data_IF_090298133938
#
_entry.id   IF_090298133938
#
_cell.length_a   1.000
_cell.length_b   1.000
_cell.length_c   1.000
_cell.angle_alpha   90.00
_cell.angle_beta   90.00
_cell.angle_gamma   90.00
#
_symmetry.space_group_name_H-M   'P 1'
#
loop_
_entity.id
_entity.type
_entity.pdbx_description
1 polymer ?
#
# COMPACT_ATOMS: atom_id res chain seq x y z
N UNK A 1 -13.09 53.23 -11.92
CA UNK A 1 -13.99 54.22 -11.12
C UNK A 1 -15.01 54.38 -12.28
N UNK A 2 -16.08 53.89 -12.34
CA UNK A 2 -17.40 54.41 -12.47
C UNK A 2 -18.36 52.94 -12.27
N UNK A 3 -19.60 53.37 -11.52
CA UNK A 3 -20.53 52.66 -11.16
C UNK A 3 -21.94 52.78 -11.83
N UNK A 4 -23.10 51.51 -12.37
CA UNK A 4 -23.97 51.96 -12.54
C UNK A 4 -24.69 50.68 -12.52
N UNK A 5 -25.08 49.76 -11.68
CA UNK A 5 -26.65 50.00 -10.87
C UNK A 5 -27.55 50.03 -12.02
N UNK A 6 -28.95 49.53 -12.10
CA UNK A 6 -29.64 48.22 -11.50
C UNK A 6 -30.64 47.98 -11.56
N UNK A 7 -31.37 46.94 -11.35
CA UNK A 7 -32.95 47.12 -11.60
C UNK A 7 -33.89 46.68 -12.44
N UNK A 8 -34.79 45.65 -12.12
CA UNK A 8 -35.23 44.09 -13.13
C UNK A 8 -36.70 44.21 -13.55
N UNK A 9 -37.19 43.34 -14.68
CA UNK A 9 -38.22 42.69 -15.01
C UNK A 9 -38.53 41.33 -14.85
N UNK A 10 -39.36 40.81 -13.70
CA UNK A 10 -40.04 39.72 -13.51
C UNK A 10 -41.47 39.65 -14.81
N UNK A 11 -41.84 38.69 -15.44
CA UNK A 11 -43.17 38.16 -15.16
C UNK A 11 -43.58 37.20 -16.56
N UNK A 12 -44.21 36.34 -15.93
CA UNK A 12 -44.62 34.63 -16.27
C UNK A 12 -45.62 35.14 -17.25
N UNK A 13 -45.61 34.80 -18.11
CA UNK A 13 -47.03 33.92 -18.71
C UNK A 13 -47.07 32.09 -19.23
N UNK A 14 -48.13 31.95 -18.85
CA UNK A 14 -48.90 30.58 -19.25
C UNK A 14 -49.03 30.26 -20.58
N UNK A 15 -49.02 29.11 -20.95
CA UNK A 15 -49.87 28.49 -22.02
C UNK A 15 -49.92 27.04 -22.24
N UNK A 16 -51.16 27.51 -21.43
CA UNK A 16 -51.67 25.83 -21.04
C UNK A 16 -52.61 25.40 -23.07
N UNK A 17 -52.44 24.04 -24.02
CA UNK A 17 -52.95 23.64 -24.55
C UNK A 17 -52.58 21.67 -24.30
N UNK A 18 -53.63 21.42 -23.93
CA UNK A 18 -53.68 19.76 -24.01
C UNK A 18 -54.70 19.53 -24.89
N UNK A 19 -54.63 18.15 -25.18
CA UNK A 19 -55.38 17.03 -25.71
C UNK A 19 -54.63 15.90 -26.06
N UNK A 20 -54.69 15.05 -24.92
CA UNK A 20 -55.67 13.36 -25.27
C UNK A 20 -55.36 12.59 -26.22
N UNK A 21 -54.48 11.46 -25.82
CA UNK A 21 -55.29 10.08 -25.89
C UNK A 21 -54.82 9.31 -25.09
N UNK A 22 -56.09 8.69 -24.02
CA UNK A 22 -55.95 7.58 -23.72
C UNK A 22 -55.97 5.75 -24.94
N UNK A 23 -54.93 5.23 -23.48
CA UNK A 23 -55.11 3.40 -23.49
C UNK A 23 -54.79 2.98 -22.16
N UNK A 24 -55.97 2.31 -21.53
CA UNK A 24 -55.44 0.76 -21.13
C UNK A 24 -54.55 0.39 -19.97
N UNK A 25 -54.97 0.42 -18.59
CA UNK A 25 -54.20 -0.54 -17.53
C UNK A 25 -54.30 -2.14 -17.75
N UNK A 26 -53.44 -2.61 -17.21
CA UNK A 26 -53.64 -3.87 -16.67
C UNK A 26 -52.82 -3.97 -15.28
N UNK A 27 -53.45 -4.39 -14.19
CA UNK A 27 -52.59 -4.75 -12.97
C UNK A 27 -52.27 -6.14 -12.69
N UNK A 28 -51.31 -6.13 -12.75
CA UNK A 28 -51.27 -7.90 -11.96
C UNK A 28 -49.91 -8.44 -11.04
N UNK A 29 -49.68 -8.48 -10.29
CA UNK A 29 -48.43 -9.67 -9.63
C UNK A 29 -47.14 -9.40 -9.80
N UNK A 30 -46.43 -9.24 -8.69
CA UNK A 30 -44.97 -9.84 -7.86
C UNK A 30 -45.47 -11.21 -8.19
N UNK A 31 -43.89 -11.67 -8.29
CA UNK A 31 -43.75 -12.29 -7.45
C UNK A 31 -42.19 -12.45 -6.92
N UNK A 32 -41.50 -12.58 -5.66
CA UNK A 32 -40.78 -13.12 -4.93
C UNK A 32 -40.15 -14.11 -5.22
N UNK A 33 -38.81 -14.50 -6.20
CA UNK A 33 -38.22 -15.47 -5.67
C UNK A 33 -36.68 -15.58 -6.50
N UNK A 34 -36.24 -15.26 -5.01
CA UNK A 34 -34.65 -15.76 -4.71
C UNK A 34 -34.03 -16.79 -6.31
N UNK A 35 -33.06 -16.30 -6.14
CA UNK A 35 -32.30 -17.64 -6.96
C UNK A 35 -30.72 -17.08 -6.71
N UNK A 36 -30.47 -17.83 -5.48
CA UNK A 36 -29.10 -18.03 -5.06
C UNK A 36 -28.43 -19.18 -6.01
N UNK A 37 -27.58 -18.12 -7.13
CA UNK A 37 -27.05 -19.65 -7.73
C UNK A 37 -25.53 -18.73 -8.72
N UNK A 38 -25.08 -18.00 -8.11
CA UNK A 38 -23.68 -17.37 -8.51
C UNK A 38 -22.60 -17.46 -7.79
N UNK A 39 -23.14 -18.42 -6.53
CA UNK A 39 -21.67 -18.58 -5.87
C UNK A 39 -21.03 -19.76 -5.57
N UNK A 40 -21.23 -20.71 -6.90
CA UNK A 40 -21.19 -22.39 -6.64
C UNK A 40 -19.69 -22.78 -7.52
N UNK A 41 -19.41 -21.96 -8.04
CA UNK A 41 -18.30 -22.43 -9.13
C UNK A 41 -16.44 -22.49 -8.52
N UNK A 42 -16.47 -22.30 -7.35
CA UNK A 42 -14.76 -22.19 -7.49
C UNK A 42 -14.60 -22.69 -5.95
N UNK A 43 -15.18 -23.48 -5.58
CA UNK A 43 -15.10 -24.61 -4.10
C UNK A 43 -14.91 -26.21 -5.10
N UNK A 44 -13.39 -26.39 -5.12
CA UNK A 44 -12.82 -27.83 -5.14
C UNK A 44 -11.24 -27.73 -4.41
N UNK A 45 -11.09 -28.53 -3.77
CA UNK A 45 -11.85 -30.12 -2.80
C UNK A 45 -10.23 -29.89 -1.85
N UNK A 46 -10.80 -30.56 -0.57
CA UNK A 46 -9.70 -31.39 0.59
C UNK A 46 -10.06 -30.87 1.50
N UNK A 47 -10.04 -31.76 2.99
CA UNK A 47 -10.93 -33.06 3.05
C UNK A 47 -11.47 -33.17 4.08
N UNK A 48 -12.89 -33.92 3.83
CA UNK A 48 -13.43 -34.42 5.51
C UNK A 48 -12.26 -35.84 5.80
N UNK A 49 -11.95 -35.86 7.36
CA UNK A 49 -11.56 -36.58 7.56
C UNK A 49 -12.46 -37.33 8.84
N UNK A 50 -12.71 -38.72 8.71
CA UNK A 50 -13.75 -39.40 9.36
C UNK A 50 -12.82 -39.54 10.54
N UNK A 51 -14.06 -39.46 11.83
CA UNK A 51 -13.28 -40.01 13.36
C UNK A 51 -13.52 -41.78 13.07
N UNK A 52 -12.63 -41.82 13.52
CA UNK A 52 -12.18 -43.71 13.72
C UNK A 52 -11.92 -43.09 15.20
N UNK A 53 -12.45 -43.57 15.80
CA UNK A 53 -11.75 -44.39 17.68
C UNK A 53 -10.96 -45.44 17.19
N UNK A 54 -9.75 -45.31 17.66
CA UNK A 54 -8.64 -46.46 18.07
C UNK A 54 -8.07 -46.37 19.38
N UNK A 55 -7.34 -47.28 19.69
CA UNK A 55 -7.05 -46.98 21.47
C UNK A 55 -6.11 -46.54 21.63
N UNK A 56 -5.54 -46.62 23.27
CA UNK A 56 -4.59 -46.32 23.83
C UNK A 56 -3.31 -47.20 23.73
N UNK A 57 -2.70 -47.08 23.21
CA UNK A 57 -0.82 -47.68 23.10
C UNK A 57 0.27 -46.92 23.37
N UNK A 58 0.28 -46.75 24.77
CA UNK A 58 1.70 -46.38 25.27
C UNK A 58 2.86 -46.84 24.43
N UNK A 59 3.79 -45.95 23.44
CA UNK A 59 4.91 -46.59 22.66
C UNK A 59 5.85 -45.26 22.47
N UNK A 60 6.79 -45.26 24.01
CA UNK A 60 7.72 -43.93 23.60
C UNK A 60 8.57 -43.77 22.71
N UNK A 61 8.02 -42.57 21.69
CA UNK A 61 7.91 -41.96 20.90
C UNK A 61 9.33 -41.30 21.01
N UNK A 62 10.82 -41.29 21.27
CA UNK A 62 11.78 -40.43 20.91
C UNK A 62 11.11 -39.35 19.79
N UNK A 63 10.69 -37.89 20.50
CA UNK A 63 10.13 -36.97 19.65
C UNK A 63 11.31 -36.21 18.82
N UNK A 64 10.96 -37.06 17.81
CA UNK A 64 11.93 -35.76 16.85
C UNK A 64 10.87 -34.70 16.62
N UNK A 65 11.69 -33.71 16.81
CA UNK A 65 11.47 -31.92 16.60
C UNK A 65 11.72 -32.02 15.29
N UNK A 66 10.24 -31.83 14.73
CA UNK A 66 10.33 -30.88 13.15
C UNK A 66 11.38 -30.08 13.11
N UNK A 67 11.98 -29.38 12.06
CA UNK A 67 12.53 -28.43 11.58
C UNK A 67 11.73 -27.06 12.02
N UNK A 68 10.42 -27.29 11.71
CA UNK A 68 9.05 -26.37 11.41
C UNK A 68 9.08 -26.05 13.36
N UNK A 69 8.83 -27.09 14.23
CA UNK A 69 8.59 -26.82 15.56
C UNK A 69 10.18 -26.26 16.39
N UNK A 70 11.29 -26.84 15.86
CA UNK A 70 12.15 -25.97 16.36
C UNK A 70 11.98 -24.63 16.00
N UNK A 71 12.18 -23.82 14.67
CA UNK A 71 12.02 -22.69 14.03
C UNK A 71 10.92 -21.70 14.61
N UNK A 72 9.70 -22.57 15.28
CA UNK A 72 8.63 -22.07 15.68
C UNK A 72 8.90 -21.73 16.97
N UNK A 73 9.54 -22.38 18.50
CA UNK A 73 9.62 -22.54 19.73
C UNK A 73 11.25 -21.09 19.40
N UNK A 74 12.26 -21.34 18.66
CA UNK A 74 13.11 -20.33 18.81
C UNK A 74 12.55 -19.13 17.79
N UNK A 75 11.82 -18.93 17.21
CA UNK A 75 10.72 -17.27 16.83
C UNK A 75 10.04 -17.19 18.25
N UNK A 76 9.24 -18.04 19.15
CA UNK A 76 8.90 -17.21 20.16
C UNK A 76 9.72 -16.80 20.98
N UNK A 77 10.47 -17.58 21.44
CA UNK A 77 11.51 -16.94 22.33
C UNK A 77 11.67 -15.47 21.81
N UNK A 78 12.23 -14.98 20.82
CA UNK A 78 13.18 -13.79 20.11
C UNK A 78 11.49 -12.43 20.66
N UNK A 79 10.38 -13.15 20.08
CA UNK A 79 9.36 -12.12 20.51
C UNK A 79 9.03 -11.77 21.85
N UNK A 80 9.98 -12.22 23.11
CA UNK A 80 9.88 -11.97 24.33
C UNK A 80 11.00 -10.52 24.61
N UNK A 81 11.86 -10.46 23.88
CA UNK A 81 13.24 -9.46 24.62
C UNK A 81 13.13 -8.25 23.90
N UNK A 82 12.73 -7.12 24.99
CA UNK A 82 12.85 -6.02 25.22
C UNK A 82 14.40 -5.14 24.96
N UNK A 83 14.90 -6.85 24.93
CA UNK A 83 16.86 -5.88 24.29
C UNK A 83 16.95 -5.64 23.26
N UNK A 84 18.40 -4.61 22.80
CA UNK A 84 18.04 -4.82 21.60
C UNK A 84 18.96 -5.53 20.90
N UNK A 85 18.65 -6.05 19.59
CA UNK A 85 19.10 -6.96 18.96
C UNK A 85 21.05 -7.04 19.45
N UNK A 86 21.48 -8.59 19.91
CA UNK A 86 23.07 -8.29 19.39
C UNK A 86 23.81 -7.66 17.93
N UNK A 87 22.44 -8.44 16.84
CA UNK A 87 23.11 -8.35 15.76
C UNK A 87 22.03 -7.45 14.95
N UNK A 88 21.82 -6.06 14.82
CA UNK A 88 20.84 -5.13 14.82
C UNK A 88 20.77 -4.75 12.97
N UNK A 89 21.91 -5.29 12.29
CA UNK A 89 22.03 -5.43 11.10
C UNK A 89 21.80 -6.38 10.04
N UNK A 90 21.96 -6.37 8.51
CA UNK A 90 21.99 -8.19 7.60
C UNK A 90 23.55 -8.10 8.06
N UNK A 91 24.15 -8.81 8.20
CA UNK A 91 25.69 -9.40 8.53
C UNK A 91 25.98 -9.28 6.21
N UNK A 92 27.74 -9.49 6.25
CA UNK A 92 27.97 -9.89 5.11
C UNK A 92 28.04 -11.08 4.59
N UNK A 93 27.30 -11.84 3.67
CA UNK A 93 27.54 -12.97 3.92
C UNK A 93 28.46 -13.73 3.08
N UNK A 94 29.03 -13.16 2.40
CA UNK A 94 30.44 -13.50 1.72
C UNK A 94 31.32 -14.39 2.45
N UNK A 95 31.69 -12.57 3.84
CA UNK A 95 32.93 -12.78 4.20
C UNK A 95 32.45 -14.33 5.75
N UNK A 96 30.79 -14.36 5.84
CA UNK A 96 30.83 -15.69 6.41
C UNK A 96 31.29 -17.02 5.61
N UNK A 97 30.31 -16.90 4.74
CA UNK A 97 30.53 -18.37 3.47
C UNK A 97 31.89 -19.02 3.78
N UNK A 98 32.99 -18.05 3.54
CA UNK A 98 34.07 -18.64 2.89
C UNK A 98 34.76 -19.04 3.71
N UNK A 99 34.58 -18.88 5.57
CA UNK A 99 34.87 -19.42 6.58
C UNK A 99 34.17 -20.30 7.40
N UNK A 100 33.16 -20.53 6.84
CA UNK A 100 32.18 -21.73 7.35
C UNK A 100 32.72 -23.54 6.74
N UNK A 101 33.17 -23.94 7.93
CA UNK A 101 33.63 -25.09 7.79
C UNK A 101 32.79 -26.10 8.33
N UNK A 102 32.73 -27.69 8.06
CA UNK A 102 31.86 -28.70 8.93
C UNK A 102 32.47 -29.14 10.03
N UNK A 103 31.81 -28.98 11.01
CA UNK A 103 32.30 -29.76 12.63
C UNK A 103 33.10 -31.14 12.28
N UNK A 104 32.29 -31.89 11.18
CA UNK A 104 32.62 -33.18 11.12
C UNK A 104 33.15 -33.39 9.73
N UNK A 105 34.08 -34.30 9.93
CA UNK A 105 35.18 -34.14 8.77
C UNK A 105 34.64 -35.62 7.99
N UNK A 106 33.57 -36.61 8.43
CA UNK A 106 32.69 -37.66 8.06
C UNK A 106 31.50 -37.58 8.50
N UNK A 107 30.40 -36.35 7.56
CA UNK A 107 28.99 -36.22 8.06
C UNK A 107 27.92 -37.51 7.54
N UNK A 108 27.16 -38.09 8.39
CA UNK A 108 26.31 -38.96 8.84
C UNK A 108 25.25 -38.67 7.40
N UNK A 109 25.58 -39.74 6.19
CA UNK A 109 24.63 -38.89 5.11
C UNK A 109 23.03 -38.89 5.51
N UNK A 110 23.04 -39.82 6.56
CA UNK A 110 21.02 -39.36 7.25
C UNK A 110 21.03 -38.35 8.18
N UNK A 111 21.72 -37.40 8.53
CA UNK A 111 21.53 -36.45 8.85
C UNK A 111 21.00 -34.96 8.26
N UNK A 112 20.03 -34.37 8.86
CA UNK A 112 19.24 -33.36 7.98
C UNK A 112 19.67 -32.18 7.91
N UNK A 113 20.82 -32.03 9.31
CA UNK A 113 22.11 -30.62 9.37
C UNK A 113 22.80 -30.90 9.45
N UNK A 114 24.15 -30.22 9.20
CA UNK A 114 25.39 -30.77 8.90
C UNK A 114 26.23 -29.61 10.03
N UNK A 115 26.20 -29.57 11.09
CA UNK A 115 26.59 -28.76 12.36
C UNK A 115 27.93 -27.93 11.30
N UNK A 116 27.94 -26.25 11.20
CA UNK A 116 28.84 -25.74 10.91
C UNK A 116 29.80 -25.21 11.82
N UNK A 117 31.22 -24.94 11.56
CA UNK A 117 32.04 -24.06 12.61
C UNK A 117 32.42 -22.89 11.78
N UNK A 118 33.42 -22.05 12.30
CA UNK A 118 34.03 -21.07 11.57
C UNK A 118 32.83 -19.61 11.26
N UNK A 119 31.90 -19.71 11.27
CA UNK A 119 30.90 -17.98 11.64
C UNK A 119 31.99 -17.11 12.56
N UNK A 120 32.41 -16.13 11.89
CA UNK A 120 32.65 -14.95 12.31
C UNK A 120 32.32 -13.89 11.70
N UNK A 121 31.75 -13.07 12.77
CA UNK A 121 31.52 -11.62 11.88
C UNK A 121 32.76 -10.73 11.40
N UNK A 122 32.18 -10.12 10.27
CA UNK A 122 33.27 -9.08 9.67
C UNK A 122 33.81 -8.13 10.55
N UNK A 123 34.89 -8.06 10.52
CA UNK A 123 35.53 -6.57 11.50
C UNK A 123 34.35 -5.22 10.87
N UNK A 124 34.59 -5.30 9.40
CA UNK A 124 33.62 -3.68 9.26
C UNK A 124 32.57 -3.99 10.06
N UNK A 125 31.83 -5.08 10.09
CA UNK A 125 30.65 -5.01 10.80
C UNK A 125 30.13 -5.33 12.11
N UNK A 126 31.06 -5.72 12.78
CA UNK A 126 31.43 -5.44 14.08
C UNK A 126 31.32 -4.17 14.31
N UNK A 127 32.44 -3.22 13.88
CA UNK A 127 31.99 -1.80 14.02
C UNK A 127 31.58 -1.26 13.77
N UNK A 128 30.62 -1.44 12.66
CA UNK A 128 29.32 -0.72 12.65
C UNK A 128 28.32 -1.16 13.68
N UNK A 129 28.13 -2.27 13.61
CA UNK A 129 27.79 -2.56 15.58
C UNK A 129 27.79 -2.30 16.53
N UNK A 130 29.11 -1.93 16.97
CA UNK A 130 29.50 -0.79 18.46
C UNK A 130 29.00 0.40 17.56
N UNK A 131 29.36 0.80 16.70
CA UNK A 131 28.83 2.65 16.22
C UNK A 131 27.12 2.36 16.86
N UNK A 132 26.46 1.51 16.17
CA UNK A 132 25.16 1.68 16.45
C UNK A 132 24.91 1.30 18.00
N UNK A 133 25.13 0.48 18.72
CA UNK A 133 25.39 0.32 20.32
C UNK A 133 25.89 1.63 20.92
N UNK A 134 26.79 2.52 20.76
CA UNK A 134 26.98 3.88 21.13
C UNK A 134 26.25 4.73 20.44
N UNK A 135 25.94 4.59 19.62
CA UNK A 135 24.74 5.83 19.21
C UNK A 135 23.29 5.91 19.93
N UNK A 136 22.94 4.49 19.55
CA UNK A 136 21.14 4.02 20.80
C UNK A 136 21.53 4.63 21.73
N UNK A 137 22.55 4.36 22.49
CA UNK A 137 22.96 4.64 24.00
C UNK A 137 22.97 6.18 24.43
N UNK A 138 23.45 6.91 23.53
CA UNK A 138 23.69 8.34 23.27
C UNK A 138 22.56 9.16 23.31
N UNK A 139 21.64 8.84 21.86
CA UNK A 139 20.57 9.17 21.22
C UNK A 139 19.85 9.05 22.71
N UNK A 140 19.12 8.05 23.12
CA UNK A 140 18.38 7.05 23.88
C UNK A 140 18.64 7.94 25.06
N UNK A 141 19.69 8.76 25.94
CA UNK A 141 19.62 9.70 26.69
C UNK A 141 19.27 11.28 26.77
N UNK A 142 19.32 11.38 25.34
CA UNK A 142 19.25 12.85 25.00
C UNK A 142 17.74 12.83 24.94
N UNK A 143 17.05 11.78 24.51
CA UNK A 143 15.81 11.88 24.37
C UNK A 143 15.04 11.78 25.15
N UNK A 144 15.05 11.75 26.22
CA UNK A 144 15.16 11.61 28.02
C UNK A 144 14.92 13.08 28.48
N UNK A 145 16.08 13.80 28.05
CA UNK A 145 15.49 15.11 28.71
C UNK A 145 15.17 16.20 27.56
N UNK A 146 14.07 16.18 26.93
CA UNK A 146 13.54 16.82 25.95
C UNK A 146 13.86 18.50 25.51
N UNK A 147 13.89 18.89 27.23
CA UNK A 147 13.83 20.59 27.43
C UNK A 147 15.11 21.04 27.14
N UNK A 148 15.92 20.35 26.40
CA UNK A 148 17.48 20.90 25.83
C UNK A 148 17.71 20.33 24.55
N UNK A 149 16.81 19.51 23.93
CA UNK A 149 17.51 18.89 22.33
C UNK A 149 16.78 19.67 21.26
N UNK A 150 17.54 20.13 20.60
CA UNK A 150 16.84 20.68 19.39
C UNK A 150 17.13 20.08 18.34
N UNK A 151 16.68 20.29 17.28
CA UNK A 151 16.30 19.82 16.02
C UNK A 151 17.99 19.91 15.35
N UNK A 152 19.17 20.86 15.41
CA UNK A 152 20.07 21.29 15.00
C UNK A 152 20.92 20.34 16.24
N UNK A 153 20.95 19.96 17.46
CA UNK A 153 21.77 19.05 17.94
C UNK A 153 21.22 18.09 17.51
N UNK A 154 20.30 17.15 17.00
CA UNK A 154 20.01 16.26 16.48
C UNK A 154 20.80 15.54 15.32
N UNK A 155 20.83 16.73 14.34
CA UNK A 155 21.34 16.60 13.30
C UNK A 155 22.82 16.26 13.26
N UNK A 156 23.53 17.32 14.14
CA UNK A 156 25.08 17.02 14.51
C UNK A 156 25.30 15.97 15.35
N UNK A 157 24.34 15.21 15.69
CA UNK A 157 24.56 14.01 16.20
C UNK A 157 23.89 12.82 15.16
N UNK A 158 23.13 12.73 14.24
CA UNK A 158 23.32 12.25 13.57
C UNK A 158 24.02 12.18 12.11
N UNK A 159 24.34 13.29 11.61
CA UNK A 159 24.73 13.10 10.45
C UNK A 159 26.73 12.38 10.48
N UNK A 160 27.21 12.68 11.94
CA UNK A 160 28.33 12.18 12.07
C UNK A 160 28.62 10.76 12.36
N UNK A 161 27.52 10.15 13.05
CA UNK A 161 26.89 8.60 12.97
C UNK A 161 26.73 8.39 11.47
N UNK A 162 26.09 8.76 10.58
CA UNK A 162 26.14 8.31 9.34
C UNK A 162 27.36 8.01 8.28
N UNK A 163 27.83 9.29 8.53
CA UNK A 163 29.19 9.37 8.20
C UNK A 163 30.26 8.36 8.54
N UNK A 164 30.47 8.24 10.25
CA UNK A 164 31.43 7.33 10.28
C UNK A 164 31.03 6.05 9.55
N UNK A 165 29.37 5.26 9.43
CA UNK A 165 28.87 3.81 8.81
C UNK A 165 29.71 3.96 7.31
N UNK A 166 29.40 5.30 6.38
CA UNK A 166 29.72 5.33 5.13
C UNK A 166 31.23 5.49 4.68
N UNK A 167 32.03 6.01 6.15
CA UNK A 167 33.66 5.81 5.57
C UNK A 167 34.12 4.16 5.63
N UNK A 168 33.09 3.54 6.58
CA UNK A 168 33.52 1.90 7.35
C UNK A 168 33.26 0.86 5.72
N UNK A 169 31.79 1.48 5.58
CA UNK A 169 31.38 1.02 4.53
C UNK A 169 32.17 1.40 2.76
N UNK A 170 32.84 2.53 2.72
CA UNK A 170 33.73 2.69 1.56
C UNK A 170 32.90 3.20 0.62
N UNK A 171 31.20 4.03 0.84
CA UNK A 171 30.28 4.58 -0.10
C UNK A 171 30.70 5.73 -0.63
N UNK A 172 30.60 6.24 -1.45
CA UNK A 172 31.15 7.62 -1.79
C UNK A 172 29.54 8.35 -1.95
N UNK A 173 29.73 9.48 -1.57
CA UNK A 173 28.56 10.48 -2.28
C UNK A 173 28.67 11.93 -2.88
N UNK A 174 28.72 11.98 -3.86
CA UNK A 174 29.08 12.99 -4.57
C UNK A 174 28.00 14.48 -4.20
N UNK A 175 27.94 14.62 -2.93
CA UNK A 175 27.22 15.66 -2.60
C UNK A 175 27.83 16.48 -1.22
N UNK A 176 28.11 17.92 -1.46
CA UNK A 176 28.18 18.30 -0.37
C UNK A 176 27.89 18.26 1.36
N UNK A 177 28.18 18.20 1.98
CA UNK A 177 27.81 18.31 3.45
C UNK A 177 26.43 19.68 4.02
N UNK A 178 26.84 21.11 3.07
CA UNK A 178 26.09 22.07 3.33
C UNK A 178 25.13 22.01 2.30
N UNK A 179 24.45 20.78 1.75
CA UNK A 179 23.28 20.97 0.88
C UNK A 179 21.80 20.68 2.12
N UNK A 180 21.42 21.07 2.04
CA UNK A 180 20.12 21.42 2.99
C UNK A 180 19.24 19.74 2.64
N UNK A 181 19.54 19.08 1.87
CA UNK A 181 19.20 17.50 1.85
C UNK A 181 19.92 16.41 2.10
N UNK A 182 21.68 16.72 2.46
CA UNK A 182 22.34 16.12 2.88
C UNK A 182 21.81 14.91 3.81
N UNK A 183 21.82 15.07 4.87
CA UNK A 183 21.29 13.71 5.65
C UNK A 183 20.39 13.25 5.22
N UNK A 184 19.49 13.47 4.41
CA UNK A 184 17.98 12.35 3.79
C UNK A 184 19.18 11.51 2.42
N UNK A 185 19.93 12.00 1.63
CA UNK A 185 21.10 11.50 0.92
C UNK A 185 22.00 10.23 1.92
N UNK A 186 22.75 10.33 3.13
CA UNK A 186 23.19 10.07 3.45
C UNK A 186 22.39 8.67 4.56
N UNK A 187 20.93 8.93 4.63
CA UNK A 187 20.26 7.85 5.02
C UNK A 187 20.04 6.66 4.03
N UNK A 188 19.42 7.61 2.66
CA UNK A 188 19.69 6.52 1.65
C UNK A 188 19.97 5.38 1.43
N UNK A 189 21.66 6.30 1.09
CA UNK A 189 22.72 5.23 1.40
C UNK A 189 23.56 4.02 2.01
N UNK A 190 23.17 4.95 3.40
CA UNK A 190 23.78 4.08 4.62
C UNK A 190 22.94 3.83 5.55
N UNK A 191 21.66 4.02 5.27
CA UNK A 191 20.55 3.60 6.55
C UNK A 191 20.34 2.28 6.92
N UNK A 192 20.40 1.68 5.61
CA UNK A 192 20.12 0.31 5.89
C UNK A 192 21.17 -0.44 7.20
N UNK A 193 22.79 0.44 7.54
CA UNK A 193 23.31 -0.49 8.35
C UNK A 193 23.37 0.24 9.64
N UNK A 194 21.81 1.34 9.94
CA UNK A 194 21.76 1.62 11.12
C UNK A 194 21.25 0.44 12.11
N UNK A 195 20.39 -0.42 11.47
CA UNK A 195 19.85 -1.21 12.67
C UNK A 195 18.61 -1.08 12.83
N UNK A 196 17.86 -1.86 12.93
CA UNK A 196 15.86 -1.70 13.49
C UNK A 196 15.78 -0.65 14.57
N UNK A 197 16.47 -1.32 15.30
CA UNK A 197 16.62 -0.71 17.16
C UNK A 197 17.11 1.13 16.56
N UNK A 198 18.19 1.27 16.13
CA UNK A 198 18.39 2.30 15.95
C UNK A 198 17.66 3.44 15.09
N UNK A 199 17.14 2.65 14.48
CA UNK A 199 15.78 3.28 12.88
C UNK A 199 14.98 3.64 13.47
N UNK A 200 14.88 2.75 14.52
CA UNK A 200 12.87 2.96 15.36
C UNK A 200 13.19 4.35 16.61
N UNK A 201 14.81 4.38 16.99
CA UNK A 201 14.88 5.74 18.07
C UNK A 201 14.86 6.88 17.18
N UNK A 202 15.88 6.61 16.00
CA UNK A 202 15.75 8.01 14.87
C UNK A 202 14.56 8.28 14.58
N UNK A 203 13.61 7.61 14.37
CA UNK A 203 11.96 7.52 14.26
C UNK A 203 11.36 8.68 15.13
N UNK A 204 11.28 8.00 16.50
CA UNK A 204 11.02 8.84 17.66
C UNK A 204 11.20 10.14 17.84
N UNK A 205 12.66 10.31 17.58
CA UNK A 205 13.14 11.73 17.44
C UNK A 205 13.07 12.67 16.60
N UNK A 206 13.19 12.09 15.02
CA UNK A 206 12.49 12.62 14.03
C UNK A 206 10.96 13.60 14.76
N UNK A 207 10.23 12.44 14.77
CA UNK A 207 8.50 12.86 15.00
C UNK A 207 8.47 13.75 16.16
N UNK A 208 9.03 13.25 17.42
CA UNK A 208 8.75 14.29 18.49
C UNK A 208 9.90 15.72 18.40
N UNK A 209 10.48 15.78 17.31
CA UNK A 209 10.68 17.00 16.81
C UNK A 209 10.38 17.61 16.04
N UNK A 210 9.35 16.84 15.32
CA UNK A 210 8.88 17.16 13.69
C UNK A 210 9.87 17.78 12.66
N UNK A 211 10.75 16.84 12.56
CA UNK A 211 11.15 16.43 11.31
C UNK A 211 10.96 15.59 10.21
N UNK A 212 9.84 16.36 9.44
CA UNK A 212 9.19 15.44 8.19
C UNK A 212 10.03 14.53 7.58
N UNK A 213 10.77 15.09 6.98
CA UNK A 213 11.18 15.04 5.77
C UNK A 213 12.31 13.83 5.71
N UNK A 214 12.96 13.96 7.12
CA UNK A 214 13.48 12.60 7.27
C UNK A 214 12.75 11.65 7.81
N UNK A 215 11.37 11.63 8.47
CA UNK A 215 10.19 10.38 8.44
C UNK A 215 10.04 9.94 7.19
N UNK A 216 9.81 10.84 5.90
CA UNK A 216 9.62 10.37 5.06
C UNK A 216 10.72 9.56 4.48
N UNK A 217 11.45 9.88 4.14
CA UNK A 217 12.80 9.53 3.95
C UNK A 217 13.36 7.79 4.37
N UNK A 218 12.58 7.70 6.32
CA UNK A 218 13.00 6.54 6.70
C UNK A 218 11.75 5.60 6.19
N UNK A 219 10.64 6.13 6.06
CA UNK A 219 9.82 5.30 5.22
C UNK A 219 9.74 4.70 3.87
N UNK A 220 10.62 5.65 2.93
CA UNK A 220 10.75 5.65 1.56
C UNK A 220 12.00 4.43 1.27
N UNK A 221 12.64 4.47 2.37
CA UNK A 221 13.95 3.93 2.00
C UNK A 221 13.72 2.30 3.04
N UNK A 222 12.07 2.01 3.28
CA UNK A 222 12.24 0.34 3.93
C UNK A 222 12.73 0.61 5.30
N UNK A 223 13.71 1.66 6.06
CA UNK A 223 13.93 1.47 7.17
C UNK A 223 13.05 1.15 8.34
N UNK A 224 12.36 0.89 8.50
CA UNK A 224 11.35 0.96 9.61
C UNK A 224 10.70 -0.55 9.53
N UNK A 225 10.91 -1.09 11.18
CA UNK A 225 10.43 -2.58 10.74
C UNK A 225 8.87 -1.97 11.28
N UNK A 226 7.67 -2.86 11.28
CA UNK A 226 6.82 -3.40 10.88
C UNK A 226 5.98 -2.50 12.31
N UNK A 227 6.24 -3.14 13.60
CA UNK A 227 6.56 -2.50 14.51
C UNK A 227 6.29 -1.11 15.13
N UNK A 228 7.13 -0.27 14.21
CA UNK A 228 7.60 1.31 14.57
C UNK A 228 5.86 2.02 13.60
N UNK A 229 5.11 1.63 12.88
CA UNK A 229 4.28 1.83 12.08
C UNK A 229 2.65 2.16 12.91
N UNK A 230 2.63 1.10 14.04
CA UNK A 230 1.55 1.01 15.09
C UNK A 230 1.52 2.75 15.81
N UNK A 231 3.04 3.22 16.14
CA UNK A 231 3.07 4.56 16.82
C UNK A 231 3.17 5.48 16.07
N UNK A 232 3.43 5.13 14.85
CA UNK A 232 3.80 5.84 13.45
C UNK A 232 2.42 7.15 13.01
N UNK A 233 1.66 6.21 12.44
CA UNK A 233 0.57 6.34 11.54
C UNK A 233 -0.42 6.83 12.69
N UNK A 234 -0.39 7.09 13.60
CA UNK A 234 -1.76 8.06 14.75
C UNK A 234 -0.77 9.48 14.88
N UNK A 235 0.27 9.94 14.86
CA UNK A 235 0.68 10.62 15.09
C UNK A 235 1.01 11.57 13.61
N UNK A 236 1.02 10.93 12.38
CA UNK A 236 1.05 11.20 11.11
C UNK A 236 -0.26 11.85 10.89
N UNK A 237 -1.20 10.60 11.51
CA UNK A 237 -3.02 11.67 11.18
C UNK A 237 -3.52 12.02 12.05
N UNK A 238 -2.90 12.49 13.39
CA UNK A 238 -2.94 13.42 14.10
C UNK A 238 -2.10 14.76 13.53
N UNK A 239 -1.27 14.92 12.89
CA UNK A 239 -0.42 16.34 12.05
C UNK A 239 -0.95 16.17 10.69
N UNK A 240 -1.93 15.39 10.79
CA UNK A 240 -2.19 15.61 8.38
C UNK A 240 -1.40 15.48 8.26
N UNK A 241 -0.57 14.56 7.94
CA UNK A 241 0.65 14.70 7.45
C UNK A 241 0.49 13.47 6.00
N UNK A 242 -0.44 13.76 5.19
CA UNK A 242 -1.40 13.03 4.07
C UNK A 242 0.14 12.06 3.01
N UNK A 243 0.89 13.40 2.95
CA UNK A 243 1.99 12.85 2.53
C UNK A 243 2.98 11.67 2.88
N UNK A 244 2.92 11.94 3.92
CA UNK A 244 3.56 10.51 5.16
C UNK A 244 2.76 9.35 4.90
N UNK A 245 1.43 9.82 5.05
CA UNK A 245 0.59 8.59 5.41
C UNK A 245 0.58 7.55 3.55
N UNK A 246 0.38 8.32 2.38
CA UNK A 246 0.95 7.71 1.41
C UNK A 246 2.67 7.10 1.26
N UNK A 247 3.38 7.50 1.97
CA UNK A 247 4.55 7.18 1.88
C UNK A 247 4.68 5.21 2.31
N UNK A 248 3.91 5.50 3.60
CA UNK A 248 3.62 4.70 5.06
C UNK A 248 2.72 3.62 4.05
N UNK A 249 1.77 3.64 2.75
CA UNK A 249 1.00 2.78 2.07
C UNK A 249 2.01 2.12 1.11
N UNK A 250 2.92 2.83 0.33
CA UNK A 250 3.83 2.50 -1.13
C UNK A 250 4.83 1.92 -0.23
N UNK A 251 5.98 1.71 0.84
CA UNK A 251 6.34 0.82 1.44
C UNK A 251 6.71 0.23 2.14
N UNK A 252 5.10 0.39 3.46
CA UNK A 252 5.61 -0.58 4.24
C UNK A 252 5.20 -2.06 3.87
N UNK A 253 5.82 -2.82 4.40
CA UNK A 253 5.65 -4.37 3.87
C UNK A 253 4.73 -5.06 4.38
N UNK A 254 3.94 -4.53 5.71
CA UNK A 254 2.75 -5.23 6.60
C UNK A 254 1.88 -4.05 7.13
N UNK A 255 1.13 -3.16 7.01
CA UNK A 255 0.23 -2.53 8.18
C UNK A 255 -0.78 -3.27 8.33
N UNK A 256 -0.61 -3.57 9.79
CA UNK A 256 -1.77 -3.53 10.61
C UNK A 256 -2.97 -3.56 10.14
N UNK A 257 -3.95 -3.97 10.44
CA UNK A 257 -5.63 -3.72 10.56
C UNK A 257 -6.07 -2.34 11.31
N UNK A 258 -5.24 -2.20 12.51
CA UNK A 258 -5.42 -0.95 12.75
C UNK A 258 -4.86 0.41 12.58
N UNK A 259 -4.04 0.07 11.90
CA UNK A 259 -3.01 1.20 11.15
C UNK A 259 -3.37 1.43 9.77
N UNK A 260 -4.21 0.59 8.98
CA UNK A 260 -5.14 0.29 7.30
C UNK A 260 -6.32 1.52 8.07
N UNK A 261 -6.95 0.88 9.16
CA UNK A 261 -8.33 1.64 9.39
C UNK A 261 -8.09 3.32 9.76
N UNK A 262 -6.92 3.68 10.22
CA UNK A 262 -6.74 4.72 10.89
C UNK A 262 -6.29 5.58 9.32
N UNK A 263 -5.82 5.02 8.34
CA UNK A 263 -5.57 5.79 6.97
C UNK A 263 -6.27 5.79 6.45
N UNK A 264 -7.43 4.91 6.29
CA UNK A 264 -8.70 4.68 5.73
C UNK A 264 -9.48 5.62 6.21
N UNK A 265 -10.42 5.88 7.40
CA UNK A 265 -10.91 6.85 7.66
C UNK A 265 -10.06 8.11 7.28
N UNK A 266 -8.92 8.46 7.81
CA UNK A 266 -8.24 9.95 7.09
C UNK A 266 -8.56 10.39 5.34
N UNK A 267 -8.15 9.34 4.57
CA UNK A 267 -8.72 9.53 3.10
C UNK A 267 -10.20 9.53 2.80
N UNK A 268 -10.78 8.77 3.54
CA UNK A 268 -12.54 8.61 3.07
C UNK A 268 -13.18 9.95 3.65
N UNK A 269 -12.84 10.24 5.07
CA UNK A 269 -13.34 11.41 5.60
C UNK A 269 -12.34 12.68 6.28
N UNK A 270 -11.36 13.32 5.32
CA UNK A 270 -10.48 14.14 5.41
C UNK A 270 -10.97 15.49 6.29
N UNK A 271 -10.26 15.95 7.24
CA UNK A 271 -10.85 16.80 7.93
C UNK A 271 -10.59 18.71 7.32
N UNK A 272 -11.81 18.78 7.69
CA UNK A 272 -11.80 20.26 6.61
C UNK A 272 -10.51 21.28 6.76
N UNK A 273 -9.72 21.38 7.29
CA UNK A 273 -8.27 22.11 7.40
C UNK A 273 -7.16 20.77 6.75
N UNK A 274 -7.58 19.49 6.47
CA UNK A 274 -6.56 18.65 6.00
C UNK A 274 -5.99 19.22 4.61
N UNK A 275 -6.70 20.00 4.19
CA UNK A 275 -6.02 20.48 2.16
C UNK A 275 -4.39 20.92 1.71
N UNK A 276 -3.76 21.07 2.94
CA UNK A 276 -2.68 21.40 2.43
C UNK A 276 -0.95 20.47 2.46
N UNK A 277 -1.67 19.41 2.99
CA UNK A 277 -0.89 18.08 2.16
C UNK A 277 -1.22 17.56 1.37
N UNK A 278 -2.45 17.45 1.27
CA UNK A 278 -3.27 16.38 0.35
C UNK A 278 -3.11 17.44 -1.47
N UNK A 279 -3.07 18.79 -1.08
CA UNK A 279 -2.35 19.36 -2.38
C UNK A 279 -1.29 18.85 -3.05
N UNK A 280 -0.39 18.34 -2.36
CA UNK A 280 1.17 17.92 -2.95
C UNK A 280 0.57 16.31 -3.48
N UNK A 281 -0.08 15.88 -2.92
CA UNK A 281 -0.36 14.52 -3.66
C UNK A 281 -0.77 14.68 -5.12
N UNK A 282 -1.83 15.79 -4.73
CA UNK A 282 -2.72 16.37 -5.83
C UNK A 282 -1.64 16.64 -7.11
N UNK A 283 -0.56 17.88 -6.72
CA UNK A 283 0.22 18.67 -7.61
C UNK A 283 1.33 17.61 -7.96
N UNK A 284 1.51 16.12 -7.49
CA UNK A 284 2.65 14.97 -8.21
C UNK A 284 1.61 14.71 -9.03
N UNK A 285 0.66 14.05 -9.15
CA UNK A 285 -0.62 13.86 -10.05
C UNK A 285 -0.75 14.28 -11.25
N UNK A 286 -0.64 15.75 -10.81
CA UNK A 286 -1.06 16.75 -11.84
C UNK A 286 0.53 17.12 -12.63
N UNK A 287 1.54 16.58 -12.33
CA UNK A 287 2.49 17.21 -12.60
C UNK A 287 3.27 15.73 -13.50
N UNK A 288 2.77 14.60 -13.03
CA UNK A 288 3.00 13.65 -13.83
C UNK A 288 2.03 13.10 -14.97
N UNK A 289 0.78 13.60 -14.96
CA UNK A 289 -0.18 13.83 -15.93
C UNK A 289 0.27 14.51 -16.75
N UNK A 290 0.93 15.97 -16.58
CA UNK A 290 1.23 16.81 -17.54
C UNK A 290 2.70 16.52 -18.63
N UNK A 291 3.71 15.79 -17.48
CA UNK A 291 4.62 15.26 -18.20
C UNK A 291 4.40 14.22 -19.07
N UNK A 292 3.43 13.33 -18.92
CA UNK A 292 3.23 12.80 -19.69
C UNK A 292 2.59 13.02 -21.05
N UNK A 293 1.86 13.96 -20.92
CA UNK A 293 1.08 14.55 -22.16
C UNK A 293 2.16 15.59 -22.87
N UNK A 294 2.76 15.88 -22.30
CA UNK A 294 4.34 16.54 -23.07
C UNK A 294 4.86 15.59 -23.65
N UNK A 295 5.26 14.24 -23.30
CA UNK A 295 6.26 13.24 -23.64
C UNK A 295 5.06 12.75 -25.06
N UNK A 296 3.69 12.72 -24.94
CA UNK A 296 2.77 11.98 -25.84
C UNK A 296 2.89 13.06 -27.03
N UNK A 297 3.17 14.01 -26.96
CA UNK A 297 3.09 15.37 -28.36
C UNK A 297 4.51 15.78 -28.17
N UNK A 298 5.50 14.89 -28.00
CA UNK A 298 6.77 15.49 -28.53
C UNK A 298 7.10 14.69 -29.90
N UNK A 299 7.60 15.47 -30.57
CA UNK A 299 8.00 15.04 -32.22
C UNK A 299 9.24 13.95 -32.35
N UNK A 300 10.64 14.49 -31.22
CA UNK A 300 11.40 13.93 -30.90
C UNK A 300 11.29 12.03 -29.95
N UNK A 301 10.16 11.75 -29.86
CA UNK A 301 9.76 10.98 -29.32
C UNK A 301 9.29 10.07 -30.20
N UNK A 302 9.54 8.48 -31.12
CA UNK A 302 9.47 7.68 -31.91
C UNK A 302 8.87 6.10 -31.98
N UNK A 303 8.13 5.59 -32.26
CA UNK A 303 7.65 4.25 -32.67
C UNK A 303 7.55 3.62 -30.67
N UNK A 304 7.81 2.69 -30.20
CA UNK A 304 7.11 2.41 -29.11
C UNK A 304 7.47 3.12 -27.76
N UNK A 305 8.25 3.81 -27.51
CA UNK A 305 8.48 5.04 -26.71
C UNK A 305 7.34 6.32 -26.76
N UNK A 306 7.14 6.45 -27.77
CA UNK A 306 5.74 7.26 -28.16
C UNK A 306 4.42 6.57 -27.92
N UNK A 307 4.35 5.12 -28.24
CA UNK A 307 3.00 4.39 -27.55
C UNK A 307 3.39 4.41 -26.60
N UNK A 308 4.04 4.29 -25.60
CA UNK A 308 4.09 4.06 -24.05
C UNK A 308 3.77 5.56 -23.81
N UNK A 309 4.20 6.37 -24.31
CA UNK A 309 4.04 7.83 -23.88
C UNK A 309 2.39 8.29 -23.82
N UNK A 310 1.60 7.93 -24.77
CA UNK A 310 0.52 8.22 -25.38
C UNK A 310 -0.70 7.15 -24.47
N UNK A 311 -0.27 6.00 -24.04
CA UNK A 311 -0.99 5.31 -23.26
C UNK A 311 -0.86 5.70 -21.89
N UNK A 312 0.39 6.36 -21.23
CA UNK A 312 0.85 6.72 -20.00
C UNK A 312 -0.35 7.96 -20.15
N UNK A 313 0.04 8.70 -20.84
CA UNK A 313 -1.33 10.27 -20.95
C UNK A 313 -2.16 10.02 -20.87
N UNK A 314 -3.27 8.96 -21.40
CA UNK A 314 -4.31 8.67 -21.26
C UNK A 314 -4.96 7.90 -20.26
N UNK A 315 -4.24 7.10 -19.39
CA UNK A 315 -4.04 6.02 -17.87
C UNK A 315 -4.19 7.51 -17.02
N UNK A 316 -3.08 8.37 -17.30
CA UNK A 316 -2.83 9.85 -15.67
C UNK A 316 -3.88 10.60 -15.84
N UNK A 317 -4.37 10.72 -17.48
CA UNK A 317 -5.40 11.47 -17.55
C UNK A 317 -6.97 11.00 -16.56
N UNK A 318 -7.15 9.57 -16.88
CA UNK A 318 -8.11 8.89 -16.65
C UNK A 318 -7.75 8.84 -14.66
N UNK A 319 -6.99 8.60 -14.27
CA UNK A 319 -6.64 8.11 -12.93
C UNK A 319 -7.02 9.61 -12.36
N UNK A 320 -6.56 10.82 -12.70
CA UNK A 320 -6.32 12.55 -12.38
C UNK A 320 -7.58 12.81 -12.32
N UNK A 321 -8.51 12.60 -13.45
CA UNK A 321 -9.29 13.94 -13.72
C UNK A 321 -10.75 13.08 -12.82
N UNK A 322 -11.83 13.77 -12.38
CA UNK A 322 -13.19 13.50 -11.43
C UNK A 322 -12.66 12.98 -9.69
N UNK A 323 -11.26 12.81 -9.58
CA UNK A 323 -10.88 12.76 -7.96
C UNK A 323 -10.39 13.66 -7.27
N UNK A 324 -11.03 13.78 -6.29
CA UNK A 324 -10.28 14.65 -4.98
C UNK A 324 -9.10 14.29 -5.02
N UNK A 325 -8.03 15.16 -4.01
CA UNK A 325 -6.70 14.78 -3.59
C UNK A 325 -7.03 14.10 -2.32
N UNK A 326 -7.90 13.55 -1.89
CA UNK A 326 -8.29 12.39 -1.08
C UNK A 326 -7.99 11.34 -1.82
N UNK A 327 -9.05 11.05 -2.95
CA UNK A 327 -9.37 9.76 -3.53
C UNK A 327 -7.91 9.41 -4.20
N UNK A 328 -7.09 10.75 -4.65
CA UNK A 328 -5.55 10.32 -4.89
C UNK A 328 -4.95 9.50 -3.84
N UNK A 329 -4.93 9.91 -2.93
CA UNK A 329 -4.46 8.82 -1.66
C UNK A 329 -4.60 7.57 -2.06
N UNK A 330 -6.02 7.23 -1.85
CA UNK A 330 -6.75 6.10 -1.90
C UNK A 330 -6.27 5.26 -3.02
N UNK A 331 -5.44 5.74 -4.44
CA UNK A 331 -5.12 5.01 -5.27
C UNK A 331 -3.69 4.29 -5.04
N UNK A 332 -2.99 4.80 -4.10
CA UNK A 332 -1.37 4.44 -3.71
C UNK A 332 -2.35 2.67 -3.08
N UNK A 333 -3.67 3.28 -1.65
CA UNK A 333 -3.72 2.04 -1.11
C UNK A 333 -4.50 0.73 -2.26
N UNK A 334 -5.28 1.46 -2.95
CA UNK A 334 -5.73 0.22 -4.02
C UNK A 334 -5.00 -0.63 -4.23
N UNK A 335 -3.54 0.19 -5.13
CA UNK A 335 -2.62 -0.40 -6.28
C UNK A 335 -1.56 -0.70 -5.28
N UNK A 336 -1.55 -0.95 -3.88
CA UNK A 336 -0.41 -0.98 -3.13
C UNK A 336 -0.31 -2.64 -2.72
N UNK A 337 0.76 -3.52 -3.60
CA UNK A 337 0.99 -5.12 -3.39
C UNK A 337 1.42 -5.65 -1.98
N UNK A 338 1.41 -4.16 -0.79
CA UNK A 338 1.82 -4.57 0.54
C UNK A 338 0.70 -5.07 1.11
N UNK A 339 -0.75 -4.66 0.35
CA UNK A 339 -1.66 -4.60 1.27
C UNK A 339 -2.07 -6.65 1.42
N UNK A 340 -2.42 -6.45 2.66
CA UNK A 340 -2.64 -8.04 2.83
C UNK A 340 -4.19 -7.94 3.20
N UNK A 341 -5.10 -9.07 2.33
CA UNK A 341 -6.74 -8.76 1.70
C UNK A 341 -7.29 -9.24 3.13
N UNK A 342 -6.80 -9.77 4.50
CA UNK A 342 -7.44 -10.03 5.50
C UNK A 342 -7.16 -8.91 6.25
N UNK A 343 -6.23 -8.17 6.62
CA UNK A 343 -5.95 -6.99 7.34
C UNK A 343 -7.07 -5.80 6.97
N UNK A 344 -6.96 -5.57 5.27
CA UNK A 344 -7.65 -4.72 4.56
C UNK A 344 -8.97 -4.99 5.35
N UNK A 345 -9.56 -5.99 4.71
CA UNK A 345 -11.31 -6.47 5.36
C UNK A 345 -11.52 -6.15 6.59
N UNK A 346 -10.44 -6.71 7.70
CA UNK A 346 -10.61 -6.27 9.02
C UNK A 346 -10.82 -4.73 9.42
N UNK A 347 -10.03 -4.03 8.40
CA UNK A 347 -10.23 -2.46 8.42
C UNK A 347 -11.40 -1.61 7.80
N UNK A 348 -11.92 -2.50 6.80
CA UNK A 348 -13.14 -2.33 6.02
C UNK A 348 -14.60 -2.53 6.97
N UNK A 349 -14.64 -3.36 7.77
CA UNK A 349 -15.32 -3.51 8.53
C UNK A 349 -15.87 -2.82 9.94
N UNK A 350 -14.81 -2.25 10.24
CA UNK A 350 -14.77 -0.91 11.29
C UNK A 350 -15.14 0.40 10.67
N UNK A 351 -15.51 0.51 9.82
CA UNK A 351 -15.80 1.79 8.95
C UNK A 351 -17.60 2.32 9.11
N UNK A 352 -17.26 3.84 9.44
CA UNK A 352 -18.87 4.81 9.63
C UNK A 352 -19.75 4.08 8.51
N UNK A 353 -21.06 5.31 8.43
CA UNK A 353 -21.79 4.96 7.49
C UNK A 353 -20.74 6.37 6.11
N UNK A 354 -20.44 6.86 6.75
CA UNK A 354 -20.16 8.20 5.97
C UNK A 354 -18.73 7.06 5.18
N UNK A 355 -17.87 6.83 6.07
CA UNK A 355 -16.76 6.29 5.47
C UNK A 355 -16.95 5.42 4.46
N UNK A 356 -17.97 4.31 4.75
CA UNK A 356 -18.39 3.44 3.52
C UNK A 356 -19.26 3.97 2.35
N UNK A 357 -19.69 5.35 2.84
CA UNK A 357 -20.34 5.70 1.53
C UNK A 357 -19.53 6.68 0.31
N UNK A 358 -18.31 7.43 1.08
CA UNK A 358 -17.23 7.67 0.88
C UNK A 358 -16.58 6.28 -0.03
N UNK A 359 -16.21 5.50 0.67
CA UNK A 359 -15.35 4.11 -0.53
C UNK A 359 -16.15 3.96 -1.49
N UNK A 360 -17.87 3.76 -0.95
CA UNK A 360 -18.59 3.11 -2.38
C UNK A 360 -18.96 3.74 -3.61
N UNK A 361 -18.65 5.44 -2.94
CA UNK A 361 -18.52 6.65 -4.43
C UNK A 361 -17.28 6.10 -5.04
N UNK A 362 -16.16 6.36 -4.40
CA UNK A 362 -14.85 6.50 -4.66
C UNK A 362 -14.73 4.89 -5.46
N UNK A 363 -15.22 3.64 -5.11
CA UNK A 363 -14.85 2.20 -5.94
C UNK A 363 -15.93 2.69 -7.27
N UNK A 364 -17.18 3.34 -7.16
CA UNK A 364 -18.20 3.58 -8.38
C UNK A 364 -17.21 4.36 -9.39
N UNK A 365 -16.69 4.93 -9.12
CA UNK A 365 -15.85 6.50 -9.98
C UNK A 365 -15.15 5.68 -11.16
N UNK A 366 -14.35 4.47 -10.24
CA UNK A 366 -13.34 3.61 -10.79
C UNK A 366 -13.61 2.72 -11.90
N UNK A 367 -15.11 2.03 -11.27
CA UNK A 367 -16.16 1.10 -12.27
C UNK A 367 -16.60 1.97 -13.72
N UNK A 368 -16.91 3.20 -13.66
CA UNK A 368 -17.29 4.20 -14.50
C UNK A 368 -16.26 3.94 -15.31
N UNK A 369 -15.03 4.51 -15.14
CA UNK A 369 -14.05 4.86 -15.68
C UNK A 369 -13.13 3.32 -16.44
N UNK A 370 -13.59 2.48 -16.11
CA UNK A 370 -13.37 1.38 -16.54
C UNK A 370 -14.54 0.73 -17.79
N UNK A 371 -15.74 1.10 -17.64
CA UNK A 371 -16.56 0.90 -18.55
C UNK A 371 -16.34 1.85 -19.57
N UNK A 372 -16.29 3.09 -19.71
CA UNK A 372 -15.48 3.58 -21.09
C UNK A 372 -13.73 3.43 -21.17
N UNK A 373 -13.30 3.25 -20.29
CA UNK A 373 -12.02 3.16 -20.63
C UNK A 373 -11.11 1.65 -20.43
N UNK A 374 -11.61 0.27 -21.01
CA UNK A 374 -11.37 -0.93 -20.20
C UNK A 374 -10.08 -1.13 -20.35
N UNK A 375 -9.03 -0.54 -21.66
CA UNK A 375 -7.91 -1.05 -21.30
C UNK A 375 -6.87 0.04 -20.66
N UNK A 376 -7.72 0.94 -20.08
CA UNK A 376 -6.98 1.15 -18.78
C UNK A 376 -5.97 1.01 -17.40
N UNK A 377 -5.17 0.48 -17.31
CA UNK A 377 -4.80 -0.27 -15.74
C UNK A 377 -2.86 0.03 -15.89
N UNK A 378 -2.37 -0.06 -15.09
CA UNK A 378 -1.08 0.36 -14.62
C UNK A 378 0.06 0.15 -15.36
N UNK A 379 1.01 1.27 -15.58
CA UNK A 379 1.77 0.78 -16.86
C UNK A 379 3.22 1.08 -16.52
N UNK A 380 3.56 -0.11 -15.76
CA UNK A 380 5.40 -0.44 -15.40
C UNK A 380 6.26 0.26 -16.80
N UNK A 381 5.89 -0.24 -17.84
CA UNK A 381 6.73 0.41 -18.91
C UNK A 381 7.18 1.96 -18.86
N UNK A 382 6.10 2.76 -18.98
CA UNK A 382 5.66 4.21 -18.68
C UNK A 382 6.89 4.48 -17.48
N UNK A 383 6.78 3.83 -16.24
CA UNK A 383 7.47 4.12 -14.97
C UNK A 383 9.02 3.74 -15.30
N UNK A 384 9.29 3.14 -15.95
CA UNK A 384 10.95 2.76 -15.86
C UNK A 384 10.93 3.36 -17.47
N UNK A 385 10.46 3.12 -18.76
CA UNK A 385 11.31 4.08 -19.57
C UNK A 385 11.33 5.27 -19.77
N UNK A 386 10.28 6.20 -19.39
CA UNK A 386 9.72 7.71 -19.40
C UNK A 386 9.49 8.46 -17.56
N UNK A 387 10.06 7.68 -16.97
CA UNK A 387 10.00 8.39 -15.48
C UNK A 387 8.54 8.41 -14.98
N UNK A 388 7.72 8.25 -15.55
CA UNK A 388 6.44 8.24 -15.04
C UNK A 388 5.68 7.38 -14.20
N UNK A 389 6.12 7.88 -12.83
CA UNK A 389 5.84 6.69 -11.33
C UNK A 389 4.43 6.51 -11.41
N UNK A 390 3.85 7.94 -11.29
CA UNK A 390 2.57 7.55 -11.26
C UNK A 390 1.69 6.43 -11.65
N UNK A 391 1.97 6.08 -13.22
CA UNK A 391 1.83 5.22 -13.96
C UNK A 391 1.46 3.65 -12.65
N UNK A 392 2.82 3.80 -12.31
CA UNK A 392 2.39 2.11 -11.17
C UNK A 392 1.21 2.34 -9.79
N UNK A 393 1.00 2.68 -9.76
CA UNK A 393 -0.09 3.58 -8.96
C UNK A 393 -1.80 3.84 -9.08
N UNK A 394 -2.04 3.11 -10.62
CA UNK A 394 -3.36 3.36 -10.78
C UNK A 394 -3.32 1.70 -10.50
N UNK A 395 -4.84 2.16 -9.83
CA UNK A 395 -5.90 0.57 -9.21
C UNK A 395 -5.77 0.04 -10.76
N UNK A 396 -5.90 -1.35 -10.21
CA UNK A 396 -6.41 -2.11 -11.75
C UNK A 396 -8.20 -2.68 -11.51
N UNK A 397 -8.85 -2.32 -12.33
CA UNK A 397 -10.44 -3.65 -11.87
C UNK A 397 -10.27 -4.71 -11.12
N UNK A 398 -9.31 -5.34 -11.35
CA UNK A 398 -9.49 -6.28 -10.43
C UNK A 398 -9.44 -5.99 -8.47
N UNK A 399 -8.65 -4.98 -8.80
CA UNK A 399 -8.09 -5.10 -7.04
C UNK A 399 -9.28 -3.68 -6.79
N UNK A 400 -10.23 -2.90 -7.86
CA UNK A 400 -11.49 -2.45 -7.13
C UNK A 400 -12.80 -3.23 -7.31
N UNK A 401 -12.75 -4.43 -8.40
CA UNK A 401 -13.32 -5.48 -8.08
C UNK A 401 -13.48 -5.92 -6.55
N UNK A 402 -12.76 -6.49 -6.55
CA UNK A 402 -11.85 -7.05 -5.49
C UNK A 402 -12.66 -6.29 -3.93
N UNK A 403 -11.90 -5.16 -3.80
CA UNK A 403 -12.28 -3.89 -2.82
C UNK A 403 -13.86 -4.18 -2.41
N UNK A 404 -14.55 -4.13 -3.93
CA UNK A 404 -16.21 -3.80 -3.43
C UNK A 404 -16.51 -5.38 -3.34
N UNK A 405 -16.30 -6.35 -3.73
CA UNK A 405 -16.14 -7.89 -2.93
C UNK A 405 -15.98 -7.78 -1.30
N UNK A 406 -15.32 -7.26 -1.14
CA UNK A 406 -14.54 -7.10 0.53
C UNK A 406 -15.78 -5.95 1.14
N UNK A 407 -16.12 -4.75 0.33
CA UNK A 407 -16.68 -4.49 1.15
C UNK A 407 -18.28 -4.76 1.52
N UNK A 408 -18.76 -5.33 0.22
CA UNK A 408 -19.97 -6.28 0.41
C UNK A 408 -20.16 -6.89 1.53
N UNK A 409 -18.99 -7.84 1.81
CA UNK A 409 -18.82 -9.21 2.41
C UNK A 409 -18.85 -8.88 3.94
N UNK A 410 -18.10 -7.85 4.01
CA UNK A 410 -17.94 -7.51 5.59
C UNK A 410 -19.27 -6.46 6.16
N UNK A 411 -19.86 -5.76 4.91
CA UNK A 411 -20.91 -4.94 5.41
C UNK A 411 -22.56 -4.97 5.10
N UNK A 412 -22.36 -6.08 4.07
CA UNK A 412 -23.95 -6.72 3.45
C UNK A 412 -25.39 -6.04 4.07
N UNK A 413 -25.56 -6.74 5.48
CA UNK A 413 -26.45 -6.17 6.22
C UNK A 413 -27.06 -4.93 6.31
N UNK A 414 -25.79 -3.76 6.06
CA UNK A 414 -25.70 -2.70 6.80
C UNK A 414 -26.04 -1.85 4.96
N UNK A 415 -25.44 -2.13 4.29
CA UNK A 415 -25.63 -1.42 3.01
C UNK A 415 -27.12 -1.80 2.47
N UNK A 416 -27.84 -2.62 2.72
CA UNK A 416 -28.46 -3.28 2.13
C UNK A 416 -30.09 -2.98 3.18
N UNK A 417 -30.11 -2.89 4.06
CA UNK A 417 -31.04 -2.03 5.17
C UNK A 417 -31.03 -0.27 4.96
N UNK A 418 -29.86 0.59 5.23
CA UNK A 418 -29.90 1.86 5.10
C UNK A 418 -30.54 1.69 3.79
N UNK A 419 -31.15 2.86 3.69
CA UNK A 419 -31.58 3.60 2.41
C UNK A 419 -30.60 4.73 1.73
N UNK A 420 -29.54 5.10 2.33
CA UNK A 420 -28.62 6.27 2.57
C UNK A 420 -27.62 5.34 1.28
N UNK A 421 -27.30 4.19 1.63
CA UNK A 421 -26.53 3.55 0.18
C UNK A 421 -27.35 2.94 -1.43
N UNK A 422 -28.58 2.95 -1.05
CA UNK A 422 -29.25 2.43 -2.47
C UNK A 422 -28.95 3.19 -3.77
N UNK A 423 -28.67 4.37 -3.35
CA UNK A 423 -28.32 5.03 -5.07
C UNK A 423 -27.15 4.58 -5.40
N UNK A 424 -26.13 4.95 -4.32
CA UNK A 424 -25.01 4.48 -5.04
C UNK A 424 -25.01 3.42 -5.30
N UNK A 425 -25.49 1.78 -4.82
CA UNK A 425 -25.54 0.42 -4.76
C UNK A 425 -26.12 0.16 -6.09
N UNK A 426 -27.17 1.16 -6.79
CA UNK A 426 -27.97 0.86 -8.14
C UNK A 426 -26.76 1.08 -8.95
N UNK A 427 -26.05 2.19 -8.89
CA UNK A 427 -25.52 3.10 -9.85
C UNK A 427 -23.80 2.16 -10.07
N UNK A 428 -23.50 1.46 -8.89
CA UNK A 428 -22.43 0.32 -9.22
C UNK A 428 -22.99 -0.90 -9.92
N UNK A 429 -24.15 -1.71 -9.47
CA UNK A 429 -24.77 -2.58 -10.18
C UNK A 429 -24.95 -2.10 -11.47
N UNK A 430 -25.45 -1.26 -11.89
CA UNK A 430 -25.42 -0.87 -13.28
C UNK A 430 -24.03 -1.01 -14.44
N UNK A 431 -23.23 -0.67 -13.92
CA UNK A 431 -22.00 -0.62 -14.49
C UNK A 431 -21.49 -1.84 -14.01
N UNK A 432 -21.22 -2.81 -13.15
CA UNK A 432 -21.08 -4.04 -13.02
C UNK A 432 -21.68 -4.94 -13.99
N UNK A 433 -22.90 -4.60 -14.29
CA UNK A 433 -23.78 -5.69 -15.34
C UNK A 433 -23.52 -5.80 -16.47
N UNK A 434 -23.34 -4.35 -17.27
CA UNK A 434 -22.87 -3.89 -18.75
C UNK A 434 -20.91 -4.55 -18.54
N UNK A 435 -20.04 -4.18 -17.60
CA UNK A 435 -18.97 -5.06 -17.62
C UNK A 435 -18.81 -6.30 -17.36
N UNK A 436 -19.68 -7.11 -16.86
CA UNK A 436 -19.59 -8.81 -16.41
C UNK A 436 -20.40 -9.07 -17.89
N UNK A 437 -21.42 -8.41 -18.83
CA UNK A 437 -22.26 -8.70 -20.33
C UNK A 437 -20.73 -8.86 -20.73
N UNK A 438 -19.77 -7.51 -21.22
CA UNK A 438 -18.49 -7.53 -22.03
C UNK A 438 -17.54 -8.84 -21.39
N UNK A 439 -17.48 -8.99 -20.24
CA UNK A 439 -16.42 -10.03 -19.99
C UNK A 439 -16.82 -11.37 -20.08
N UNK A 440 -17.98 -11.52 -20.26
CA UNK A 440 -18.62 -12.71 -20.36
C UNK A 440 -18.54 -12.98 -22.35
N UNK A 441 -18.89 -11.76 -23.26
CA UNK A 441 -18.42 -11.93 -24.51
C UNK A 441 -17.20 -12.28 -25.15
N UNK A 442 -16.11 -11.10 -24.14
CA UNK A 442 -15.17 -11.61 -24.26
C UNK A 442 -14.42 -12.87 -23.88
N UNK A 443 -14.60 -13.51 -23.13
CA UNK A 443 -14.25 -15.14 -22.74
C UNK A 443 -14.74 -15.86 -23.49
N UNK A 444 -15.98 -16.16 -24.25
CA UNK A 444 -16.82 -16.93 -24.78
C UNK A 444 -16.19 -16.47 -26.91
N UNK A 445 -15.71 -15.50 -27.18
CA UNK A 445 -14.55 -15.00 -28.33
C UNK A 445 -13.14 -15.49 -28.13
N UNK A 446 -12.59 -15.49 -26.65
CA UNK A 446 -11.27 -15.79 -26.45
C UNK A 446 -11.36 -17.68 -26.97
N UNK A 447 -12.38 -18.43 -26.24
CA UNK A 447 -12.44 -19.95 -26.39
C UNK A 447 -12.94 -20.08 -27.62
N UNK A 448 -13.25 -19.35 -28.34
CA UNK A 448 -13.67 -19.69 -29.43
C UNK A 448 -12.32 -19.42 -30.38
N UNK A 449 -12.02 -18.81 -30.23
CA UNK A 449 -10.37 -18.35 -30.99
C UNK A 449 -9.05 -19.35 -30.62
N UNK A 450 -9.20 -19.82 -29.59
CA UNK A 450 -8.22 -20.96 -28.59
C UNK A 450 -8.77 -22.69 -29.32
N UNK A 451 -10.11 -22.55 -29.91
CA UNK A 451 -10.46 -23.45 -30.22
C UNK A 451 -9.86 -24.00 -31.87
N UNK A 452 -10.35 -22.82 -32.51
CA UNK A 452 -9.94 -22.38 -33.82
C UNK A 452 -8.43 -22.69 -33.88
N UNK A 453 -7.76 -21.99 -33.41
CA UNK A 453 -6.19 -22.15 -33.24
C UNK A 453 -5.66 -23.51 -32.96
N UNK A 454 -6.60 -24.42 -32.37
CA UNK A 454 -6.26 -26.08 -31.96
C UNK A 454 -6.81 -26.88 -33.29
N UNK A 455 -6.88 -26.01 -34.11
CA UNK A 455 -7.92 -27.05 -35.43
C UNK A 455 -6.76 -26.26 -36.91
N UNK A 456 -6.05 -25.41 -36.58
CA UNK A 456 -4.72 -25.31 -37.69
C UNK A 456 -3.59 -25.95 -37.35
#
# INVERSE_FOLDING_TARGET
MRRTRGLPFDVNKHVVVGSDTSADAAHISYPYHLSALAAAALRRKAPRFFRLARPSVSLSLFSVMSLLEVITKASAISQTQHAPSDYPIVLDPDSIFAKLTPKLDDPNPMSVAIPMSGWQISQTDSKIIELGKKFFTKLKKKLKNPNNFAKAEFLETLNPFLESIREKVGISIGVDSSNDGYTQILMKKVGSFMGKDVAGLVLDACVGLEIWELVGSLIANGLLPNSCYQNLVPKVVAKRRSDLLCLCVKHASDLGSSELLLILKYFLDPPKDGYTSTVDVRKEWESQSLSAAEKATDKTLSGKKLGIAKEAAVLLMVAYDGFSSAELCLHYLLASKNLDEVMLSAAISKLSGREMKSLLRYLGKWLKKYERFPQVGPCHKASTALGLKACDWVPKLEDVAKCIGVLLDENYSALVLHLEFHDELRSINEVVASLTLEARFCCSVASAADTLKAEV
#
